data_IF_919550448412
#
_entry.id   IF_919550448412
#
_cell.length_a   1.000
_cell.length_b   1.000
_cell.length_c   1.000
_cell.angle_alpha   90.00
_cell.angle_beta   90.00
_cell.angle_gamma   90.00
#
_symmetry.space_group_name_H-M   'P 1'
#
loop_
_entity.id
_entity.type
_entity.pdbx_description
1 polymer ?
#
# COMPACT_ATOMS: atom_id res chain seq x y z
N UNK A 1 -5.09 -0.41 -16.49
CA UNK A 1 -4.46 -0.15 -15.89
C UNK A 1 -4.34 1.07 -15.78
N UNK A 2 -4.38 1.11 -14.77
CA UNK A 2 -4.35 2.05 -14.42
C UNK A 2 -3.26 2.19 -13.22
N UNK A 3 -2.46 1.35 -12.38
CA UNK A 3 -1.95 1.74 -11.36
C UNK A 3 -0.85 0.62 -12.05
N UNK A 4 0.17 0.73 -12.30
CA UNK A 4 1.31 -0.13 -12.43
C UNK A 4 1.97 -0.54 -11.07
N UNK A 5 1.43 0.00 -10.21
CA UNK A 5 2.00 -0.73 -8.65
C UNK A 5 1.58 -2.17 -8.34
N UNK A 6 2.94 -2.67 -8.12
CA UNK A 6 2.96 -4.29 -7.89
C UNK A 6 2.05 -4.29 -6.56
N UNK A 7 2.32 -5.70 -6.33
CA UNK A 7 2.08 -6.55 -4.83
C UNK A 7 3.19 -5.98 -4.25
N UNK A 8 3.30 -6.56 -3.07
CA UNK A 8 1.97 -5.94 -2.02
C UNK A 8 1.68 -4.59 -2.09
N UNK A 9 2.49 -3.90 -2.74
CA UNK A 9 2.02 -2.40 -2.50
C UNK A 9 0.88 -2.04 -2.55
N UNK A 10 0.20 -2.45 -3.87
CA UNK A 10 -1.11 -1.93 -4.30
C UNK A 10 -2.16 -2.84 -3.64
N UNK A 11 -2.51 -4.15 -2.87
CA UNK A 11 -3.43 -4.56 -2.17
C UNK A 11 -3.03 -3.52 -0.83
N UNK A 12 -1.91 -3.20 -0.45
CA UNK A 12 -1.78 -2.50 1.23
C UNK A 12 -2.77 -0.98 0.84
N UNK A 13 -2.17 -0.76 0.07
CA UNK A 13 -2.31 0.91 -0.48
C UNK A 13 -4.11 0.54 -0.05
N UNK A 14 -4.73 -0.45 -1.27
CA UNK A 14 -6.08 -0.43 -1.48
C UNK A 14 -7.04 -0.71 0.02
N UNK A 15 -6.36 -1.41 0.27
CA UNK A 15 -6.69 -2.08 1.85
C UNK A 15 -6.87 -0.86 2.77
N UNK A 16 -5.92 -0.21 2.95
CA UNK A 16 -5.85 0.89 3.52
C UNK A 16 -6.53 2.13 3.25
N UNK A 17 -6.89 2.52 1.78
CA UNK A 17 -7.47 3.30 1.29
C UNK A 17 -8.94 3.31 1.35
N UNK A 18 -9.65 2.23 0.65
CA UNK A 18 -10.85 2.12 0.32
C UNK A 18 -11.16 1.14 1.61
N UNK A 19 -10.28 0.19 1.66
CA UNK A 19 -10.77 -0.91 2.64
C UNK A 19 -11.11 -0.16 4.02
N UNK A 20 -10.25 1.24 4.71
CA UNK A 20 -10.17 1.31 5.73
C UNK A 20 -9.79 0.02 7.00
N UNK A 21 -9.09 -0.23 6.26
CA UNK A 21 -8.27 -1.06 7.87
C UNK A 21 -7.15 -0.25 8.15
N UNK A 22 -7.05 -0.62 9.59
CA UNK A 22 -5.61 -0.53 10.05
C UNK A 22 -4.40 -0.97 9.81
N UNK A 23 -3.24 -0.90 10.04
CA UNK A 23 -1.79 -0.99 9.62
C UNK A 23 -2.13 -2.56 10.27
N UNK A 24 -2.50 -2.49 11.36
CA UNK A 24 -2.61 -3.88 12.45
C UNK A 24 -3.28 -4.90 11.37
N UNK A 25 -4.38 -4.67 11.12
CA UNK A 25 -5.03 -5.27 10.63
C UNK A 25 -4.54 -5.98 8.90
N UNK A 26 -4.30 -4.87 8.36
CA UNK A 26 -3.39 -5.13 6.93
C UNK A 26 -2.20 -6.33 7.39
N UNK A 27 -1.67 -6.03 8.57
CA UNK A 27 -0.34 -6.81 8.74
C UNK A 27 -0.82 -7.75 9.17
N UNK A 28 -2.08 -8.41 9.92
CA UNK A 28 -2.62 -9.70 10.36
C UNK A 28 -2.83 -10.69 8.89
N UNK A 29 -3.17 -9.70 7.84
CA UNK A 29 -3.96 -10.32 6.47
C UNK A 29 -2.52 -11.07 6.20
N UNK A 30 -1.50 -10.17 5.68
CA UNK A 30 -0.22 -10.78 5.07
C UNK A 30 0.62 -11.41 6.17
N UNK A 31 0.19 -11.72 7.31
CA UNK A 31 1.18 -12.24 8.24
C UNK A 31 2.64 -11.16 8.50
N UNK A 32 2.72 -10.57 8.32
CA UNK A 32 3.62 -9.51 8.50
C UNK A 32 3.56 -8.60 9.79
N UNK A 33 4.61 -7.35 10.38
CA UNK A 33 4.38 -6.79 11.44
C UNK A 33 3.80 -5.48 11.04
N UNK A 34 3.47 -5.01 11.87
CA UNK A 34 2.55 -3.25 11.86
C UNK A 34 3.62 -2.71 11.10
N UNK A 35 4.55 -2.92 11.46
CA UNK A 35 6.00 -1.85 11.04
C UNK A 35 5.68 -1.88 9.58
N UNK A 36 5.97 -3.55 9.16
CA UNK A 36 6.08 -3.65 7.67
C UNK A 36 4.87 -3.09 7.01
N UNK A 37 3.68 -3.54 7.16
CA UNK A 37 2.18 -2.37 6.66
C UNK A 37 2.83 -1.40 6.60
N UNK A 38 2.91 -0.05 7.47
CA UNK A 38 3.34 0.89 7.21
C UNK A 38 4.48 1.41 6.45
N UNK A 39 5.75 0.59 6.86
CA UNK A 39 6.38 1.14 5.89
C UNK A 39 5.92 0.64 3.94
N UNK A 40 5.24 -0.38 3.86
CA UNK A 40 4.60 -0.56 2.58
C UNK A 40 3.68 -0.11 2.49
N UNK A 41 3.11 0.75 3.15
CA UNK A 41 2.23 1.56 2.51
C UNK A 41 2.57 3.13 2.11
N UNK A 42 3.47 3.32 2.49
CA UNK A 42 4.32 4.40 2.30
C UNK A 42 5.01 4.50 1.23
N UNK A 43 5.66 3.51 1.08
CA UNK A 43 6.23 3.08 -0.43
C UNK A 43 5.09 3.25 -1.76
N UNK A 44 4.09 2.33 -1.41
CA UNK A 44 3.51 2.76 -2.35
C UNK A 44 2.58 3.84 -2.39
N UNK A 45 2.66 4.64 -1.45
CA UNK A 45 2.30 5.92 -1.50
C UNK A 45 3.43 6.97 -2.79
N UNK A 46 4.51 6.72 -2.13
CA UNK A 46 5.80 7.66 -3.00
C UNK A 46 5.39 7.13 -4.24
N UNK A 47 5.30 5.27 -4.68
CA UNK A 47 5.32 5.48 -6.13
C UNK A 47 4.02 5.38 -6.95
N UNK A 48 3.63 5.62 -6.25
CA UNK A 48 1.57 6.70 -6.91
C UNK A 48 1.85 8.21 -6.97
N UNK A 49 2.61 8.42 -6.56
CA UNK A 49 2.95 10.32 -6.37
C UNK A 49 4.40 10.36 -7.58
N UNK A 50 5.53 9.14 -7.84
CA UNK A 50 6.42 9.57 -8.66
C UNK A 50 5.31 9.30 -10.39
N UNK A 51 4.49 8.22 -9.97
CA UNK A 51 3.76 7.99 -11.40
C UNK A 51 3.03 9.54 -11.96
N UNK A 52 2.65 9.82 -11.00
CA UNK A 52 2.06 11.27 -11.04
C UNK A 52 2.63 12.44 -11.63
N UNK A 53 3.96 12.53 -11.14
CA UNK A 53 4.87 13.28 -11.71
C UNK A 53 5.16 12.88 -12.96
N UNK A 54 5.27 11.91 -13.33
CA UNK A 54 5.78 11.85 -15.27
C UNK A 54 4.86 12.24 -15.73
N UNK A 55 3.88 12.75 -15.63
CA UNK A 55 2.76 13.05 -16.82
C UNK A 55 3.66 14.07 -17.05
#
# INVERSE_FOLDING_TARGET
MLLRLEEPYKKVFTLRVFGELSFKQISELFERTESWARVTFHRAKRKIQDLLKEE
#
